data_IF_658702357511
#
_entry.id   IF_658702357511
#
_cell.length_a   1.000
_cell.length_b   1.000
_cell.length_c   1.000
_cell.angle_alpha   90.00
_cell.angle_beta   90.00
_cell.angle_gamma   90.00
#
_symmetry.space_group_name_H-M   'P 1'
#
loop_
_entity.id
_entity.type
_entity.pdbx_description
1 polymer ?
#
# COMPACT_ATOMS: atom_id res chain seq x y z
N UNK A 1 -1.77 5.87 4.79
CA UNK A 1 -0.42 6.31 5.14
C UNK A 1 0.77 6.55 4.13
N UNK A 2 0.98 7.77 4.28
CA UNK A 2 1.20 8.92 3.16
C UNK A 2 3.29 8.69 3.44
N UNK A 3 3.92 7.53 1.92
CA UNK A 3 5.11 7.67 1.63
C UNK A 3 5.71 8.27 1.16
N UNK A 4 5.13 9.15 0.03
CA UNK A 4 5.98 10.40 -0.50
C UNK A 4 5.76 11.26 0.41
N UNK A 5 4.93 12.15 1.79
CA UNK A 5 5.35 12.39 2.57
C UNK A 5 6.48 13.50 2.66
N UNK A 6 7.81 14.70 2.52
CA UNK A 6 8.97 15.10 2.68
C UNK A 6 9.50 14.53 1.68
N UNK A 7 9.06 14.33 0.72
CA UNK A 7 9.95 14.25 -0.21
C UNK A 7 11.12 12.52 0.01
N UNK A 8 10.68 11.77 0.54
CA UNK A 8 11.96 11.07 1.21
C UNK A 8 12.63 10.32 0.09
N UNK A 9 13.87 9.56 0.00
CA UNK A 9 14.52 8.60 -0.92
C UNK A 9 13.90 7.42 -1.13
N UNK A 10 13.73 6.31 -1.96
CA UNK A 10 13.29 5.11 -1.81
C UNK A 10 13.80 4.55 -0.82
N UNK A 11 14.82 4.42 -0.19
CA UNK A 11 15.39 3.43 0.79
C UNK A 11 15.19 4.06 1.83
N UNK A 12 14.73 5.41 1.95
CA UNK A 12 13.59 5.95 3.38
C UNK A 12 12.06 5.42 3.75
N UNK A 13 11.89 5.64 2.50
CA UNK A 13 10.36 5.32 2.43
C UNK A 13 10.29 3.85 1.96
N UNK A 14 10.80 2.52 1.49
CA UNK A 14 10.99 1.38 2.54
C UNK A 14 11.26 1.36 3.84
N UNK A 15 12.12 1.57 4.43
CA UNK A 15 11.89 1.73 5.46
C UNK A 15 11.17 2.37 6.66
N UNK A 16 10.48 3.17 6.34
CA UNK A 16 9.40 3.42 6.96
C UNK A 16 8.23 2.60 6.86
N UNK A 17 7.71 2.04 5.03
CA UNK A 17 7.20 1.11 5.42
C UNK A 17 7.27 -0.05 5.92
N UNK A 18 8.35 -0.37 5.97
CA UNK A 18 8.46 -1.63 7.32
C UNK A 18 8.21 -1.48 8.52
N UNK A 19 8.37 -0.08 8.74
CA UNK A 19 8.41 0.24 10.68
C UNK A 19 7.13 0.55 10.45
N UNK A 20 5.92 1.07 9.65
CA UNK A 20 4.63 0.93 10.17
C UNK A 20 3.85 0.11 10.09
N UNK A 21 4.11 -0.99 9.01
CA UNK A 21 3.76 -2.49 9.00
C UNK A 21 3.89 -2.60 10.24
N UNK A 22 4.98 -3.00 10.86
CA UNK A 22 5.14 -3.64 11.90
C UNK A 22 4.60 -3.19 12.89
N UNK A 23 4.52 -1.70 13.03
CA UNK A 23 4.01 -1.01 14.57
C UNK A 23 2.66 -1.31 13.99
N UNK A 24 1.46 -1.04 13.01
CA UNK A 24 0.28 -1.41 12.90
C UNK A 24 -0.13 -2.52 12.95
N UNK A 25 0.49 -3.78 12.79
CA UNK A 25 0.33 -5.05 13.14
C UNK A 25 0.38 -5.42 14.92
N UNK A 26 1.06 -4.87 15.38
CA UNK A 26 1.27 -4.84 16.93
C UNK A 26 -0.15 -4.04 17.49
N UNK A 27 -0.56 -2.70 16.49
CA UNK A 27 -1.91 -1.86 17.44
C UNK A 27 -3.09 -2.79 16.69
N UNK A 28 -3.25 -4.05 16.47
CA UNK A 28 -4.14 -4.84 15.49
C UNK A 28 -4.77 -4.26 14.27
N UNK A 29 -4.00 -3.31 13.76
CA UNK A 29 -4.68 -2.64 12.29
C UNK A 29 -4.43 -3.65 11.72
N UNK A 30 -6.11 -4.17 10.60
CA UNK A 30 -6.26 -5.29 9.84
C UNK A 30 -5.51 -4.79 7.89
N UNK A 31 -6.00 -3.25 8.01
CA UNK A 31 -5.98 -2.80 6.34
C UNK A 31 -4.74 -1.69 6.85
N UNK A 32 -4.17 -1.60 5.69
CA UNK A 32 -3.31 -0.17 5.36
C UNK A 32 -3.87 0.07 3.98
N UNK A 33 -3.94 1.60 4.03
CA UNK A 33 -4.33 2.46 2.54
C UNK A 33 -2.50 2.94 2.58
N UNK A 34 -1.73 2.66 1.38
CA UNK A 34 -0.33 3.19 0.90
C UNK A 34 -0.58 4.54 0.31
N UNK A 35 -0.01 5.34 0.20
CA UNK A 35 -0.02 6.63 -0.37
C UNK A 35 1.40 6.60 -1.14
N UNK A 36 1.49 6.78 -2.06
CA UNK A 36 2.93 6.06 -2.64
C UNK A 36 3.48 7.73 -3.84
N UNK A 37 2.27 7.75 -4.27
CA UNK A 37 2.64 9.20 -5.45
C UNK A 37 2.10 8.35 -6.47
N UNK A 38 1.91 8.77 -8.06
CA UNK A 38 2.01 8.00 -9.07
C UNK A 38 3.32 7.79 -9.80
N UNK A 39 4.66 8.54 -9.00
CA UNK A 39 5.83 8.50 -10.10
C UNK A 39 5.67 9.11 -10.49
N UNK A 40 6.70 10.28 -10.49
CA UNK A 40 7.86 11.21 -11.43
C UNK A 40 7.75 10.91 -12.29
N UNK A 41 7.76 11.25 -13.56
CA UNK A 41 8.30 10.54 -15.34
C UNK A 41 9.71 10.76 -15.82
N UNK A 42 10.55 10.49 -14.70
CA UNK A 42 11.85 10.81 -15.33
C UNK A 42 12.27 9.43 -14.85
N UNK A 43 12.86 8.61 -15.86
CA UNK A 43 13.82 7.38 -15.18
C UNK A 43 13.26 6.44 -13.89
N UNK A 44 12.15 7.02 -13.05
CA UNK A 44 11.90 6.24 -11.72
C UNK A 44 10.77 6.66 -11.81
N UNK A 45 9.93 5.78 -12.02
CA UNK A 45 8.35 5.44 -11.29
C UNK A 45 8.93 4.91 -9.98
N UNK A 46 9.92 5.21 -9.11
CA UNK A 46 10.91 4.80 -8.17
C UNK A 46 9.82 4.16 -6.96
N UNK A 47 9.23 5.35 -6.57
CA UNK A 47 8.36 4.76 -4.95
C UNK A 47 7.54 4.00 -4.97
N UNK A 48 6.90 3.95 -6.17
CA UNK A 48 5.67 3.63 -6.44
C UNK A 48 5.99 1.72 -6.72
N UNK A 49 7.17 1.74 -7.71
CA UNK A 49 7.86 0.62 -7.88
C UNK A 49 8.06 -0.28 -7.03
N UNK A 50 9.45 0.25 -6.32
CA UNK A 50 9.79 -0.18 -5.35
C UNK A 50 8.99 -0.65 -3.55
N UNK A 51 7.76 -0.09 -3.82
CA UNK A 51 6.95 0.09 -2.81
C UNK A 51 6.46 -1.71 -3.34
N UNK A 52 5.80 -1.51 -4.64
CA UNK A 52 5.19 -2.66 -4.82
C UNK A 52 6.14 -3.86 -4.98
N UNK A 53 7.34 -3.86 -5.25
CA UNK A 53 8.55 -4.81 -5.30
C UNK A 53 8.92 -4.97 -3.53
N UNK A 54 8.72 -4.31 -2.70
CA UNK A 54 8.91 -5.02 -1.69
C UNK A 54 7.76 -5.88 -0.89
N UNK A 55 6.70 -5.57 -1.53
CA UNK A 55 5.25 -6.54 -0.74
C UNK A 55 5.47 -7.82 -0.33
N UNK A 56 5.95 -8.44 -1.85
CA UNK A 56 6.08 -9.87 -2.09
C UNK A 56 6.55 -10.31 -0.60
N UNK A 57 8.08 -9.79 -0.74
CA UNK A 57 8.87 -9.89 0.14
C UNK A 57 8.61 -9.62 1.61
N UNK A 58 7.75 -8.35 2.26
CA UNK A 58 7.02 -8.59 3.28
C UNK A 58 5.82 -9.28 3.15
N UNK A 59 5.45 -10.00 2.01
CA UNK A 59 4.26 -11.42 2.53
C UNK A 59 5.06 -12.49 3.04
N UNK A 60 5.95 -12.71 2.17
CA UNK A 60 7.14 -14.19 2.95
C UNK A 60 7.02 -14.33 3.96
N UNK A 61 7.89 -12.94 4.62
CA UNK A 61 7.99 -12.62 5.80
C UNK A 61 6.94 -12.81 6.74
N UNK A 62 5.82 -12.86 6.54
CA UNK A 62 4.27 -13.23 7.15
C UNK A 62 3.71 -11.82 7.87
N UNK A 63 4.11 -10.48 7.50
CA UNK A 63 3.89 -9.24 7.71
C UNK A 63 2.79 -8.89 6.69
N UNK A 64 2.85 -8.96 6.18
CA UNK A 64 1.82 -8.81 4.83
C UNK A 64 1.14 -10.04 4.25
N UNK A 65 -0.20 -10.07 4.25
CA UNK A 65 -1.34 -11.32 3.86
C UNK A 65 -1.55 -11.01 2.22
N UNK A 66 -1.82 -9.70 1.52
CA UNK A 66 -1.95 -9.65 0.27
C UNK A 66 -2.55 -8.19 0.36
N UNK A 67 -2.35 -7.84 -0.75
CA UNK A 67 -2.44 -6.20 -1.34
C UNK A 67 -3.29 -6.13 -2.61
N UNK A 68 -3.70 -5.16 -3.03
CA UNK A 68 -4.33 -4.42 -3.82
C UNK A 68 -3.89 -3.30 -4.59
N UNK A 69 -3.25 -3.31 -5.90
CA UNK A 69 -2.91 -1.78 -6.13
C UNK A 69 -4.04 -1.24 -6.91
N UNK A 70 -4.47 0.18 -6.60
CA UNK A 70 -5.55 0.76 -6.93
C UNK A 70 -6.08 1.09 -8.00
N UNK A 71 -5.29 0.68 -8.94
CA UNK A 71 -5.77 0.71 -10.50
C UNK A 71 -6.42 -0.84 -10.45
N UNK A 72 -6.59 -1.28 -9.36
CA UNK A 72 -7.14 -3.10 -9.15
C UNK A 72 -8.42 -2.88 -8.03
N UNK A 73 -8.33 -1.85 -7.03
CA UNK A 73 -8.86 -1.50 -6.07
C UNK A 73 -10.74 -1.09 -6.64
N UNK A 74 -11.57 -2.19 -6.84
CA UNK A 74 -12.87 -2.05 -7.52
C UNK A 74 -13.49 -2.37 -6.16
N UNK A 75 -15.34 -2.68 -6.29
CA UNK A 75 -16.13 -3.21 -5.26
C UNK A 75 -16.15 -4.57 -5.63
N UNK A 76 -15.71 -5.30 -6.63
CA UNK A 76 -15.51 -6.84 -6.95
C UNK A 76 -14.09 -7.35 -6.34
N UNK A 77 -13.57 -6.44 -5.95
CA UNK A 77 -12.14 -6.78 -5.04
C UNK A 77 -12.31 -7.70 -3.73
N UNK A 78 -11.85 -8.88 -3.60
CA UNK A 78 -11.82 -9.78 -2.40
C UNK A 78 -11.60 -8.76 -0.89
N UNK A 79 -10.86 -8.03 -0.90
CA UNK A 79 -10.73 -7.33 -0.19
C UNK A 79 -11.75 -6.61 0.70
N UNK A 80 -12.81 -5.92 -0.54
CA UNK A 80 -13.94 -5.45 -0.12
C UNK A 80 -14.84 -6.33 0.74
N UNK A 81 -15.25 -7.22 -0.16
CA UNK A 81 -15.69 -7.99 0.71
C UNK A 81 -15.52 -9.00 2.27
N UNK A 82 -14.39 -8.60 2.56
CA UNK A 82 -13.68 -9.09 3.66
C UNK A 82 -13.68 -8.05 4.46
N UNK A 83 -13.40 -6.67 4.32
CA UNK A 83 -13.47 -5.23 4.71
C UNK A 83 -14.06 -4.51 4.21
N UNK A 84 -15.95 -4.88 4.75
CA UNK A 84 -16.79 -4.14 4.09
C UNK A 84 -16.67 -2.74 4.10
N UNK A 85 -16.08 -1.87 5.35
CA UNK A 85 -15.62 -0.47 5.67
C UNK A 85 -14.96 0.69 4.28
N UNK A 86 -14.30 -0.69 3.83
CA UNK A 86 -13.44 -0.17 2.09
C UNK A 86 -14.59 0.17 1.25
N UNK A 87 -15.86 0.09 1.37
CA UNK A 87 -16.66 0.82 0.20
C UNK A 87 -16.76 2.00 0.10
N UNK A 88 -15.97 2.55 1.16
CA UNK A 88 -16.75 4.43 1.81
C UNK A 88 -15.43 5.15 1.77
N UNK A 89 -14.51 4.05 1.08
CA UNK A 89 -13.25 4.73 0.81
C UNK A 89 -13.03 5.33 -0.38
N UNK A 90 -12.49 6.18 -0.67
CA UNK A 90 -12.54 7.65 -2.09
C UNK A 90 -12.11 6.98 -3.72
N UNK A 91 -11.21 6.15 -3.04
CA UNK A 91 -10.33 5.40 -3.90
C UNK A 91 -10.61 4.41 -4.82
N UNK A 92 -12.00 3.92 -4.17
CA UNK A 92 -12.82 2.46 -4.86
C UNK A 92 -13.19 3.21 -5.81
N UNK A 93 -12.93 1.86 -7.09
CA UNK A 93 -13.18 2.12 -8.25
C UNK A 93 -12.57 3.14 -9.33
N UNK A 94 -12.02 4.29 -8.70
CA UNK A 94 -11.02 4.80 -9.41
C UNK A 94 -9.74 5.21 -10.24
N UNK A 95 -9.46 4.14 -10.07
CA UNK A 95 -8.17 3.71 -11.00
C UNK A 95 -7.06 4.31 -10.11
N UNK A 96 -6.57 5.02 -8.92
CA UNK A 96 -5.83 5.54 -8.52
C UNK A 96 -4.21 4.69 -8.44
N UNK A 97 -3.93 4.90 -8.88
CA UNK A 97 -2.24 4.38 -9.79
C UNK A 97 -1.08 4.69 -8.09
N UNK A 98 -1.82 5.31 -7.85
CA UNK A 98 -1.02 6.08 -6.44
C UNK A 98 -0.87 5.75 -5.25
N UNK A 99 -1.96 4.90 -4.90
CA UNK A 99 -2.53 4.16 -3.73
C UNK A 99 -2.41 2.62 -4.04
N UNK A 100 -2.02 1.57 -2.87
CA UNK A 100 -2.26 0.48 -2.63
C UNK A 100 -2.45 -0.16 -1.61
N UNK A 101 -3.77 -0.62 -1.61
CA UNK A 101 -4.30 -1.51 0.00
C UNK A 101 -3.61 -2.20 0.24
N UNK A 102 -3.04 -2.73 1.67
CA UNK A 102 -2.40 -4.04 1.95
C UNK A 102 -3.09 -4.47 3.32
N UNK A 103 -3.50 -5.70 3.23
CA UNK A 103 -3.80 -6.55 4.05
C UNK A 103 -2.65 -7.24 5.06
N UNK A 104 -2.70 -7.12 6.40
CA UNK A 104 -1.77 -7.16 6.95
C UNK A 104 -2.59 -8.75 7.78
N UNK A 105 -1.14 -9.71 8.31
CA UNK A 105 -1.35 -10.87 9.32
C UNK A 105 -1.47 -10.14 10.54
#
# INVERSE_FOLDING_TARGET
MNLEAGRPTVAQAIGKLERRIATARRQGVKVIKLIHGYGSSGKGGSLRDAVRHALPELQRQGLVRSHVAGEHFTRSSPIVREFPRLRDDADLGRGNRGVTLVVLR
#
